data_IF_493262899678
#
_entry.id   IF_493262899678
#
_cell.length_a   1.000
_cell.length_b   1.000
_cell.length_c   1.000
_cell.angle_alpha   90.00
_cell.angle_beta   90.00
_cell.angle_gamma   90.00
#
_symmetry.space_group_name_H-M   'P 1'
#
loop_
_entity.id
_entity.type
_entity.pdbx_description
1 polymer ?
#
# COMPACT_ATOMS: atom_id res chain seq x y z
N UNK A 1 -17.53 -11.51 14.93
CA UNK A 1 -16.17 -11.54 15.21
C UNK A 1 -15.34 -11.73 14.20
N UNK A 2 -13.84 -11.23 14.75
CA UNK A 2 -12.71 -11.20 14.03
C UNK A 2 -12.55 -12.22 13.78
N UNK A 3 -11.79 -12.85 12.03
CA UNK A 3 -12.32 -14.12 11.37
C UNK A 3 -10.08 -13.88 11.23
N UNK A 4 -9.43 -14.31 12.12
CA UNK A 4 -7.91 -14.17 11.66
C UNK A 4 -7.49 -15.14 10.57
N UNK A 5 -8.43 -16.19 10.37
CA UNK A 5 -7.98 -16.97 9.25
C UNK A 5 -8.28 -16.13 8.02
N UNK A 6 -9.25 -15.62 8.13
CA UNK A 6 -9.52 -14.53 6.79
C UNK A 6 -8.44 -13.64 6.48
N UNK A 7 -8.41 -12.89 7.55
CA UNK A 7 -7.55 -11.64 7.51
C UNK A 7 -5.96 -12.18 6.38
N UNK A 8 -5.47 -13.29 7.57
CA UNK A 8 -4.33 -13.89 7.23
C UNK A 8 -4.20 -13.93 5.85
N UNK A 9 -5.10 -14.73 5.18
CA UNK A 9 -5.44 -14.62 3.77
C UNK A 9 -4.99 -13.98 2.53
N UNK A 10 -5.20 -12.88 3.28
CA UNK A 10 -4.75 -11.33 2.35
C UNK A 10 -3.56 -11.25 2.65
N UNK A 11 -2.20 -11.44 3.07
CA UNK A 11 -1.01 -11.80 3.35
C UNK A 11 -0.65 -12.57 2.72
N UNK A 12 0.08 -12.94 1.42
CA UNK A 12 0.65 -14.01 0.61
C UNK A 12 1.54 -14.19 1.52
N UNK A 13 2.72 -13.68 1.76
CA UNK A 13 3.85 -14.10 2.86
C UNK A 13 3.69 -14.82 3.91
N UNK A 14 2.29 -15.04 4.56
CA UNK A 14 2.25 -15.65 5.42
C UNK A 14 1.60 -16.60 5.31
N UNK A 15 1.62 -17.09 4.25
CA UNK A 15 1.36 -18.35 3.31
C UNK A 15 2.88 -19.42 3.18
N UNK A 16 3.68 -18.52 3.57
CA UNK A 16 5.29 -19.31 3.11
C UNK A 16 5.90 -19.74 4.12
N UNK A 17 6.45 -21.44 3.74
CA UNK A 17 6.96 -22.29 4.84
C UNK A 17 8.00 -22.57 5.36
N UNK A 18 8.62 -22.16 6.56
CA UNK A 18 9.98 -22.55 6.79
C UNK A 18 9.99 -23.61 7.91
N UNK A 19 11.16 -24.12 7.34
CA UNK A 19 11.61 -25.69 7.51
C UNK A 19 10.27 -26.34 7.50
N UNK A 20 9.67 -26.54 6.76
CA UNK A 20 8.45 -27.26 6.51
C UNK A 20 7.34 -27.10 7.83
N UNK A 21 7.77 -25.98 7.88
CA UNK A 21 6.63 -25.30 9.38
C UNK A 21 5.97 -23.96 9.14
N UNK A 22 4.93 -23.77 9.20
CA UNK A 22 4.08 -22.39 9.00
C UNK A 22 5.11 -21.61 9.31
N UNK A 23 4.99 -20.36 8.15
CA UNK A 23 5.72 -19.06 9.19
C UNK A 23 5.04 -18.44 10.43
N UNK A 24 5.87 -18.25 11.28
CA UNK A 24 5.23 -16.71 12.17
C UNK A 24 6.02 -16.12 12.30
N UNK A 25 5.38 -14.69 11.84
CA UNK A 25 6.54 -13.65 11.98
C UNK A 25 6.11 -12.97 13.09
N UNK A 26 6.81 -11.97 13.61
CA UNK A 26 6.44 -11.58 14.59
C UNK A 26 7.32 -10.44 15.06
N UNK A 27 8.04 -9.84 13.90
CA UNK A 27 8.60 -8.67 13.46
C UNK A 27 8.10 -7.29 12.92
N UNK A 28 6.87 -7.35 13.07
CA UNK A 28 6.31 -5.94 12.56
C UNK A 28 6.73 -4.73 12.82
N UNK A 29 7.23 -4.64 14.17
CA UNK A 29 7.96 -3.40 14.31
C UNK A 29 8.87 -2.97 13.64
N UNK A 30 10.01 -3.64 13.27
CA UNK A 30 11.01 -3.45 11.72
C UNK A 30 10.08 -3.40 10.38
N UNK A 31 9.33 -4.30 10.18
CA UNK A 31 8.65 -3.88 9.02
C UNK A 31 7.67 -4.40 8.66
N UNK A 32 6.14 -4.12 9.08
CA UNK A 32 5.07 -4.90 8.50
C UNK A 32 4.69 -5.25 7.16
N UNK A 33 4.43 -6.43 7.00
CA UNK A 33 4.06 -7.17 6.35
C UNK A 33 2.71 -6.45 4.82
N UNK A 34 2.72 -6.95 4.02
CA UNK A 34 1.92 -6.40 2.99
C UNK A 34 1.07 -7.05 2.79
N UNK A 35 -0.43 -6.92 2.55
CA UNK A 35 -1.45 -7.73 2.16
C UNK A 35 -1.57 -7.54 0.39
N UNK A 36 -2.27 -8.43 -0.53
CA UNK A 36 -2.40 -8.92 -1.52
C UNK A 36 -2.63 -7.30 -2.29
N UNK A 37 -4.07 -6.30 -1.62
CA UNK A 37 -4.45 -5.50 -2.43
C UNK A 37 -3.24 -4.31 -2.34
N UNK A 38 -2.15 -4.15 -1.20
CA UNK A 38 -1.00 -3.31 -1.55
C UNK A 38 -0.14 -3.85 -2.86
N UNK A 39 0.16 -5.22 -2.24
CA UNK A 39 1.31 -5.42 -3.44
C UNK A 39 0.72 -5.22 -4.93
N UNK A 40 -0.31 -5.57 -5.34
CA UNK A 40 -1.21 -5.18 -7.14
C UNK A 40 -1.01 -3.80 -7.07
N UNK A 41 -1.55 -3.15 -6.35
CA UNK A 41 -1.43 -1.47 -6.61
C UNK A 41 0.08 -0.86 -6.71
N UNK A 42 1.04 -1.98 -6.04
CA UNK A 42 2.39 -1.18 -6.39
C UNK A 42 3.32 -1.41 -7.50
N UNK A 43 2.35 -3.03 -7.96
CA UNK A 43 2.86 -3.38 -9.05
C UNK A 43 2.21 -2.81 -10.36
N UNK A 44 1.28 -2.72 -10.23
CA UNK A 44 0.11 -2.06 -11.13
C UNK A 44 0.52 -0.06 -11.21
N UNK A 45 1.03 0.02 -10.82
CA UNK A 45 1.50 1.42 -10.38
C UNK A 45 2.93 1.66 -11.28
N UNK A 46 3.77 0.66 -11.13
CA UNK A 46 5.31 0.50 -12.08
C UNK A 46 4.97 0.12 -13.19
N UNK A 47 4.06 -0.92 -13.60
CA UNK A 47 3.75 -1.11 -14.65
C UNK A 47 2.62 -0.33 -15.90
N UNK A 48 2.11 0.65 -15.40
CA UNK A 48 1.14 1.36 -15.93
C UNK A 48 1.04 2.76 -15.72
N UNK A 49 1.66 3.24 -14.69
CA UNK A 49 1.22 4.70 -14.59
C UNK A 49 2.83 5.26 -13.58
N UNK A 50 3.55 4.43 -13.59
CA UNK A 50 5.11 5.46 -13.23
C UNK A 50 5.13 6.38 -13.87
N UNK A 51 5.44 8.15 -13.18
CA UNK A 51 5.62 8.73 -13.68
C UNK A 51 6.12 9.91 -12.55
N UNK A 52 7.10 10.68 -12.58
CA UNK A 52 7.31 11.28 -11.89
C UNK A 52 6.18 12.76 -11.97
N UNK A 53 5.63 12.77 -10.22
CA UNK A 53 4.29 13.69 -9.80
C UNK A 53 4.57 15.00 -9.75
N UNK A 54 3.39 15.51 -10.26
CA UNK A 54 3.36 17.02 -9.91
C UNK A 54 3.73 17.99 -10.95
N UNK A 55 5.51 17.32 -11.63
CA UNK A 55 5.99 18.40 -12.62
C UNK A 55 5.74 17.86 -13.99
N UNK A 56 5.36 16.60 -14.23
CA UNK A 56 5.21 16.28 -15.78
C UNK A 56 3.91 17.27 -16.17
N UNK A 57 3.64 17.12 -17.67
CA UNK A 57 2.60 17.81 -18.62
C UNK A 57 2.03 16.45 -19.47
N UNK A 58 2.43 15.32 -19.27
CA UNK A 58 2.15 14.29 -19.75
C UNK A 58 1.07 13.35 -19.03
N UNK A 59 0.65 12.18 -20.06
CA UNK A 59 -0.82 12.06 -19.59
C UNK A 59 -0.03 10.98 -17.74
N UNK A 60 0.44 10.31 -18.43
CA UNK A 60 1.41 9.25 -16.92
C UNK A 60 1.62 9.89 -15.80
N UNK A 61 2.39 11.14 -16.05
CA UNK A 61 2.02 11.98 -15.07
C UNK A 61 1.02 12.73 -14.79
N UNK A 62 0.06 13.25 -14.89
CA UNK A 62 -1.17 13.51 -14.49
C UNK A 62 -1.84 11.94 -13.67
N UNK A 63 -2.07 10.68 -14.40
CA UNK A 63 -2.40 9.65 -13.87
C UNK A 63 -2.23 9.54 -12.22
N UNK A 64 -0.55 9.67 -12.05
CA UNK A 64 0.28 9.32 -11.60
C UNK A 64 0.16 10.20 -10.45
N UNK A 65 -0.21 11.76 -10.15
CA UNK A 65 -0.58 12.79 -9.58
C UNK A 65 -1.81 12.22 -9.07
N UNK A 66 -3.18 12.55 -9.74
CA UNK A 66 -4.67 12.17 -9.22
C UNK A 66 -3.79 10.81 -8.34
N UNK A 67 -3.95 9.82 -8.24
CA UNK A 67 -3.48 8.53 -7.37
C UNK A 67 -2.50 9.33 -6.08
N UNK A 68 -1.76 9.97 -6.28
CA UNK A 68 -0.85 10.27 -5.29
C UNK A 68 -2.00 11.08 -3.72
N UNK A 69 -2.93 12.21 -5.06
CA UNK A 69 -3.24 13.44 -4.29
C UNK A 69 -4.93 12.63 -3.51
N UNK A 70 -5.37 11.35 -4.62
CA UNK A 70 -6.13 10.82 -3.97
C UNK A 70 -5.87 10.04 -2.59
N UNK A 71 -4.49 9.70 -2.59
CA UNK A 71 -4.56 8.67 -1.57
C UNK A 71 -3.89 9.42 -0.35
N UNK A 72 -3.66 10.73 -0.65
CA UNK A 72 -3.48 12.12 0.36
C UNK A 72 -4.44 12.28 1.14
N UNK A 73 -5.79 12.23 0.30
CA UNK A 73 -7.06 13.35 0.54
C UNK A 73 -7.38 11.90 1.44
N UNK A 74 -7.80 10.54 1.04
CA UNK A 74 -7.81 9.32 1.89
C UNK A 74 -7.74 9.19 3.35
N UNK A 75 -6.23 9.75 3.19
CA UNK A 75 -5.14 9.42 4.57
C UNK A 75 -5.63 10.47 5.42
N UNK A 76 -5.84 11.83 5.20
CA UNK A 76 -5.95 13.25 5.62
C UNK A 76 -7.71 12.62 6.40
N UNK A 77 -8.52 12.15 5.05
CA UNK A 77 -9.76 11.58 6.40
C UNK A 77 -9.45 10.72 7.42
N UNK A 78 -8.83 9.52 7.22
CA UNK A 78 -9.04 8.89 7.86
C UNK A 78 -8.33 9.02 9.07
N UNK A 79 -7.19 10.14 9.34
CA UNK A 79 -6.99 10.60 10.36
C UNK A 79 -7.82 11.59 11.01
N UNK A 80 -8.63 12.22 10.35
CA UNK A 80 -9.20 13.50 10.29
C UNK A 80 -8.30 14.76 10.77
N UNK A 81 -7.42 15.11 9.68
CA UNK A 81 -6.24 15.86 9.37
C UNK A 81 -7.15 16.78 8.06
N UNK A 82 -6.17 17.83 7.71
CA UNK A 82 -6.27 18.52 6.96
C UNK A 82 -5.53 17.78 5.24
N UNK A 83 -6.29 17.72 4.76
CA UNK A 83 -5.47 17.05 3.22
C UNK A 83 -4.25 18.01 3.11
N UNK A 84 -4.14 19.01 2.78
CA UNK A 84 -2.43 19.75 2.53
C UNK A 84 -1.57 19.02 3.80
N UNK A 85 -1.82 19.15 5.25
CA UNK A 85 -1.07 18.81 6.06
C UNK A 85 -0.45 17.01 6.02
N UNK A 86 -1.44 15.95 5.48
CA UNK A 86 -1.01 15.33 5.22
C UNK A 86 0.14 14.48 3.98
N UNK A 87 0.65 13.72 4.66
CA UNK A 87 2.17 13.25 3.71
C UNK A 87 3.07 14.89 3.05
N UNK A 88 3.15 15.41 3.91
CA UNK A 88 4.27 16.43 3.77
C UNK A 88 5.22 16.10 4.52
N UNK A 89 6.44 16.26 3.67
CA UNK A 89 7.83 15.64 4.39
C UNK A 89 8.97 16.69 3.69
#
# INVERSE_FOLDING_TARGET
MFDVEKVRRDFPILGVRVYDKPLVYLDSGATAQKPECVIETVDRLHRESNANIHRGVHFLSEEATEMYEAARARIAEYIGAEARVALTG
#
